data_IF_914188445947
#
_entry.id   IF_914188445947
#
_cell.length_a   1.000
_cell.length_b   1.000
_cell.length_c   1.000
_cell.angle_alpha   90.00
_cell.angle_beta   90.00
_cell.angle_gamma   90.00
#
_symmetry.space_group_name_H-M   'P 1'
#
loop_
_entity.id
_entity.type
_entity.pdbx_description
1 polymer ?
#
# COMPACT_ATOMS: atom_id res chain seq x y z
N UNK A 1 -29.76 -51.83 29.41
CA UNK A 1 -28.75 -51.28 30.21
C UNK A 1 -28.39 -49.94 29.48
N UNK A 2 -29.55 -48.95 30.25
CA UNK A 2 -29.36 -48.67 31.68
C UNK A 2 -27.88 -47.24 32.17
N UNK A 3 -27.40 -46.56 31.50
CA UNK A 3 -28.61 -45.14 31.94
C UNK A 3 -27.18 -43.76 31.51
N UNK A 4 -27.92 -42.78 31.12
CA UNK A 4 -27.63 -41.37 31.59
C UNK A 4 -26.37 -40.99 31.75
N UNK A 5 -26.51 -40.03 30.61
CA UNK A 5 -26.19 -38.04 31.59
C UNK A 5 -26.62 -37.21 30.23
N UNK A 6 -27.49 -36.17 30.86
CA UNK A 6 -27.62 -34.64 29.96
C UNK A 6 -26.32 -33.71 29.74
N UNK A 7 -26.37 -33.12 28.89
CA UNK A 7 -26.53 -31.30 28.61
C UNK A 7 -26.51 -31.11 27.31
N UNK A 8 -28.08 -30.00 27.58
CA UNK A 8 -28.31 -29.62 26.29
C UNK A 8 -27.74 -27.78 26.54
N UNK A 9 -27.96 -27.69 25.48
CA UNK A 9 -27.59 -26.54 24.21
C UNK A 9 -29.37 -25.65 24.25
N UNK A 10 -29.21 -24.45 24.37
CA UNK A 10 -30.39 -23.54 23.51
C UNK A 10 -29.65 -22.50 22.74
N UNK A 11 -30.48 -22.58 21.49
CA UNK A 11 -30.55 -21.61 20.28
C UNK A 11 -31.01 -20.25 21.05
N UNK A 12 -30.63 -19.43 20.65
CA UNK A 12 -31.01 -17.91 21.36
C UNK A 12 -32.50 -17.58 19.93
N UNK A 13 -33.68 -17.52 20.76
CA UNK A 13 -34.94 -17.00 20.41
C UNK A 13 -34.85 -15.67 20.26
N UNK A 14 -35.13 -15.32 18.96
CA UNK A 14 -35.72 -13.68 19.09
C UNK A 14 -37.04 -13.56 20.06
N UNK A 15 -36.74 -12.43 21.07
CA UNK A 15 -37.78 -12.24 21.97
C UNK A 15 -38.27 -10.87 21.44
N UNK A 16 -39.29 -11.27 21.03
CA UNK A 16 -40.85 -10.41 20.37
C UNK A 16 -40.93 -10.02 21.26
N UNK A 17 -41.39 -8.43 21.71
CA UNK A 17 -41.75 -7.84 23.01
C UNK A 17 -43.04 -7.31 22.67
N UNK A 18 -43.82 -8.49 23.64
CA UNK A 18 -45.09 -8.24 24.44
C UNK A 18 -45.66 -7.40 24.36
N UNK A 19 -46.55 -6.92 23.66
CA UNK A 19 -47.71 -6.18 23.48
C UNK A 19 -48.38 -5.94 24.94
N UNK A 20 -48.73 -5.17 25.67
CA UNK A 20 -49.31 -4.76 26.69
C UNK A 20 -50.34 -4.46 26.51
N UNK A 21 -51.74 -5.22 27.35
CA UNK A 21 -53.08 -5.03 27.08
C UNK A 21 -53.27 -3.29 27.91
N UNK A 22 -54.69 -2.92 26.94
CA UNK A 22 -55.24 -1.48 26.93
C UNK A 22 -55.87 -1.19 28.37
N UNK A 23 -55.26 -0.72 29.39
CA UNK A 23 -55.66 -0.12 30.55
C UNK A 23 -56.47 0.97 30.35
N UNK A 24 -57.61 0.78 30.75
CA UNK A 24 -59.06 1.19 30.87
C UNK A 24 -58.70 3.50 31.47
N UNK A 25 -58.58 4.32 30.67
CA UNK A 25 -58.78 5.48 31.14
C UNK A 25 -59.64 5.70 32.29
N UNK A 26 -59.38 5.88 33.58
CA UNK A 26 -59.95 6.70 34.58
C UNK A 26 -60.29 8.32 34.04
N UNK A 27 -61.05 8.92 34.33
CA UNK A 27 -61.25 10.51 34.22
C UNK A 27 -60.75 11.36 35.11
N UNK A 28 -59.15 11.85 34.84
CA UNK A 28 -58.40 12.95 35.42
C UNK A 28 -59.04 13.96 35.21
N UNK A 29 -59.93 14.46 36.23
CA UNK A 29 -60.46 16.21 35.97
C UNK A 29 -59.07 16.83 36.68
N UNK A 30 -58.56 17.49 35.85
CA UNK A 30 -57.30 18.45 35.95
C UNK A 30 -57.95 19.79 35.43
N UNK A 31 -58.51 20.91 36.04
CA UNK A 31 -59.00 22.14 35.94
C UNK A 31 -57.98 22.83 35.37
N UNK A 32 -57.66 23.48 34.04
CA UNK A 32 -56.87 23.71 33.21
C UNK A 32 -57.10 25.22 33.48
N UNK A 33 -56.61 26.15 34.71
CA UNK A 33 -57.11 27.46 34.55
C UNK A 33 -56.66 28.17 33.25
N UNK A 34 -57.21 28.05 32.17
CA UNK A 34 -57.27 29.41 30.92
C UNK A 34 -56.77 30.90 31.41
N UNK A 35 -55.67 30.87 31.95
CA UNK A 35 -55.62 32.28 31.73
C UNK A 35 -54.96 32.76 30.24
N UNK A 36 -56.58 33.14 30.19
CA UNK A 36 -56.30 34.30 28.53
C UNK A 36 -55.26 35.61 28.18
N UNK A 37 -54.63 34.92 27.76
CA UNK A 37 -53.38 35.90 27.27
C UNK A 37 -53.89 36.32 25.85
N UNK A 38 -54.45 37.69 25.78
CA UNK A 38 -54.85 37.73 24.53
C UNK A 38 -53.84 38.64 23.51
N UNK A 39 -53.31 37.95 23.82
CA UNK A 39 -51.87 38.03 22.49
C UNK A 39 -52.65 37.80 21.69
N UNK A 40 -52.14 39.37 20.20
CA UNK A 40 -52.44 39.62 18.80
C UNK A 40 -52.11 38.73 18.25
N UNK A 41 -53.10 38.06 16.69
CA UNK A 41 -52.62 37.39 16.80
C UNK A 41 -50.99 37.84 15.21
N UNK A 42 -50.88 39.00 15.68
CA UNK A 42 -49.36 39.40 14.92
C UNK A 42 -48.30 38.58 15.92
N UNK A 43 -48.33 38.90 17.46
CA UNK A 43 -47.42 38.35 18.30
C UNK A 43 -47.52 37.02 18.72
N UNK A 44 -48.37 36.62 18.34
CA UNK A 44 -48.61 34.86 18.02
C UNK A 44 -47.24 34.42 16.78
N UNK A 45 -47.62 34.61 15.56
CA UNK A 45 -47.08 34.66 14.37
C UNK A 45 -45.40 35.04 14.39
N UNK A 46 -45.08 35.86 15.61
CA UNK A 46 -44.30 36.04 15.69
C UNK A 46 -43.40 35.26 16.74
N UNK A 47 -43.75 34.83 17.74
CA UNK A 47 -43.17 33.57 18.60
C UNK A 47 -43.19 31.93 17.70
N UNK A 48 -44.15 31.88 16.70
CA UNK A 48 -44.01 30.55 16.26
C UNK A 48 -42.63 30.76 15.15
N UNK A 49 -42.58 31.81 14.36
CA UNK A 49 -41.06 32.12 13.69
C UNK A 49 -39.84 32.38 14.43
N UNK A 50 -39.68 32.69 15.41
CA UNK A 50 -38.75 32.74 16.79
C UNK A 50 -38.55 31.10 17.22
N UNK A 51 -39.74 30.70 17.48
CA UNK A 51 -39.48 29.10 18.04
C UNK A 51 -39.03 28.06 16.65
N UNK A 52 -39.58 28.59 15.50
CA UNK A 52 -38.85 27.87 14.91
C UNK A 52 -37.25 27.91 14.10
N UNK A 53 -37.09 29.28 14.39
CA UNK A 53 -35.60 29.72 14.23
C UNK A 53 -34.40 28.88 15.45
N UNK A 54 -35.02 28.73 16.58
CA UNK A 54 -34.31 28.04 18.08
C UNK A 54 -33.92 26.84 17.30
N UNK A 55 -35.45 26.48 17.10
CA UNK A 55 -35.58 24.68 16.62
C UNK A 55 -34.18 24.25 15.68
N UNK A 56 -34.33 25.28 14.43
CA UNK A 56 -33.39 24.91 13.64
C UNK A 56 -31.48 25.18 13.96
N UNK A 57 -31.55 25.82 14.66
CA UNK A 57 -30.47 26.23 15.25
C UNK A 57 -30.27 24.79 16.39
N UNK A 58 -31.01 24.39 16.86
CA UNK A 58 -30.20 23.52 18.29
C UNK A 58 -30.21 22.34 17.16
N UNK A 59 -30.79 21.72 16.66
CA UNK A 59 -30.85 20.95 15.35
C UNK A 59 -29.66 21.22 14.10
N UNK A 60 -29.13 21.64 13.81
CA UNK A 60 -28.16 22.35 13.03
C UNK A 60 -27.03 22.11 14.33
N UNK A 61 -26.65 22.26 15.10
CA UNK A 61 -26.08 22.16 16.47
C UNK A 61 -25.58 21.02 16.86
N UNK A 62 -26.76 19.80 16.88
CA UNK A 62 -26.95 19.25 17.62
C UNK A 62 -26.31 17.73 15.94
N UNK A 63 -26.60 18.00 15.01
CA UNK A 63 -25.75 17.34 13.85
C UNK A 63 -24.46 17.53 13.61
N UNK A 64 -23.96 18.87 14.08
CA UNK A 64 -22.86 19.50 13.84
C UNK A 64 -21.73 18.36 14.78
N UNK A 65 -22.34 18.65 16.30
CA UNK A 65 -21.48 17.72 16.66
C UNK A 65 -21.50 16.24 16.65
N UNK A 66 -22.32 15.41 15.86
CA UNK A 66 -22.56 14.16 15.66
C UNK A 66 -21.29 14.04 14.30
N UNK A 67 -21.83 14.57 13.10
CA UNK A 67 -20.59 15.48 11.88
C UNK A 67 -19.33 15.28 12.66
N UNK A 68 -18.66 16.01 13.71
CA UNK A 68 -17.30 16.21 14.23
C UNK A 68 -16.91 15.01 14.76
N UNK A 69 -18.03 14.03 15.40
CA UNK A 69 -17.32 12.83 16.25
C UNK A 69 -17.39 11.63 15.23
N UNK A 70 -18.31 12.05 13.92
CA UNK A 70 -17.82 10.40 13.33
C UNK A 70 -16.43 11.09 12.11
N UNK A 71 -16.37 12.41 12.17
CA UNK A 71 -15.13 12.74 11.47
C UNK A 71 -13.91 12.08 12.13
N UNK A 72 -13.86 12.07 13.90
CA UNK A 72 -12.89 11.07 14.60
C UNK A 72 -12.89 10.04 14.81
N UNK A 73 -13.44 9.44 14.42
CA UNK A 73 -14.00 8.19 14.27
C UNK A 73 -13.12 7.31 13.05
N UNK A 74 -13.17 8.39 11.65
CA UNK A 74 -12.83 8.18 10.24
C UNK A 74 -11.54 8.33 10.69
N UNK A 75 -10.66 9.49 11.57
CA UNK A 75 -9.63 9.41 11.54
C UNK A 75 -8.80 8.39 12.61
N UNK A 76 -9.00 7.82 12.91
CA UNK A 76 -9.00 6.77 14.26
C UNK A 76 -9.02 5.59 12.94
N UNK A 77 -10.36 4.89 12.25
CA UNK A 77 -9.80 3.78 11.82
C UNK A 77 -8.93 3.76 10.20
N UNK A 78 -8.80 4.98 10.11
CA UNK A 78 -8.02 5.29 8.81
C UNK A 78 -6.40 5.04 9.51
N UNK A 79 -5.78 5.61 10.66
CA UNK A 79 -4.82 4.85 11.14
C UNK A 79 -4.36 3.67 11.78
N UNK A 80 -5.64 2.93 12.17
CA UNK A 80 -5.84 1.59 12.43
C UNK A 80 -5.16 0.95 10.86
N UNK A 81 -5.52 1.32 9.74
CA UNK A 81 -6.22 0.70 8.54
C UNK A 81 -4.59 0.98 7.69
N UNK A 82 -3.76 2.22 8.04
CA UNK A 82 -2.60 2.49 7.70
C UNK A 82 -1.45 1.10 8.37
N UNK A 83 -1.88 1.07 9.52
CA UNK A 83 -0.83 0.18 10.51
C UNK A 83 -0.94 -1.24 10.02
N UNK A 84 -2.11 -1.84 9.78
CA UNK A 84 -2.39 -2.98 9.26
C UNK A 84 -2.55 -3.81 8.12
N UNK A 85 -2.29 -2.23 6.96
CA UNK A 85 -2.01 -2.40 5.40
C UNK A 85 -0.28 -1.79 5.05
N UNK A 86 0.86 -2.24 6.19
CA UNK A 86 1.84 -1.29 5.90
C UNK A 86 2.76 -2.16 5.20
N UNK A 87 2.87 -1.74 3.56
CA UNK A 87 3.74 -2.17 2.71
C UNK A 87 5.46 -2.03 3.18
N UNK A 88 6.19 -3.55 3.02
CA UNK A 88 7.15 -2.98 3.64
C UNK A 88 8.43 -3.77 2.49
N UNK A 89 8.89 -2.85 1.65
CA UNK A 89 9.78 -3.12 0.69
C UNK A 89 11.08 -3.47 0.93
N UNK A 90 11.68 -4.70 0.86
CA UNK A 90 13.08 -4.97 1.15
C UNK A 90 13.96 -5.57 -0.65
N UNK A 91 15.26 -5.02 -0.57
CA UNK A 91 16.09 -4.98 -1.28
C UNK A 91 16.87 -6.72 -0.99
N UNK A 92 17.35 -7.67 -2.26
CA UNK A 92 17.44 -8.93 -1.78
C UNK A 92 18.65 -8.61 -2.71
N UNK A 93 20.07 -9.59 -2.29
CA UNK A 93 21.04 -9.75 -3.40
C UNK A 93 21.41 -11.25 -3.12
N UNK A 94 21.34 -12.02 -4.33
CA UNK A 94 22.23 -13.38 -4.15
C UNK A 94 22.69 -13.24 -5.05
N UNK A 95 23.92 -14.30 -5.25
CA UNK A 95 24.90 -14.73 -6.07
C UNK A 95 24.96 -16.11 -6.48
N UNK A 96 24.01 -16.73 -6.01
CA UNK A 96 23.51 -18.43 -5.89
C UNK A 96 22.04 -18.78 -6.03
N UNK A 97 21.66 -19.47 -6.88
CA UNK A 97 20.51 -20.03 -6.68
C UNK A 97 20.33 -21.60 -6.55
N UNK A 98 19.71 -21.96 -5.28
CA UNK A 98 19.34 -23.32 -4.91
C UNK A 98 18.60 -23.94 -5.92
N UNK A 99 17.81 -23.28 -6.37
CA UNK A 99 17.12 -24.48 -7.20
C UNK A 99 17.90 -24.88 -8.19
N UNK A 100 18.11 -24.20 -9.29
CA UNK A 100 19.05 -24.55 -9.96
C UNK A 100 20.98 -24.87 -9.91
N UNK A 101 21.45 -25.02 -8.86
CA UNK A 101 22.44 -25.28 -8.46
C UNK A 101 23.26 -24.35 -9.35
N UNK A 102 23.38 -23.50 -9.32
CA UNK A 102 23.94 -22.59 -10.60
C UNK A 102 24.64 -20.94 -10.03
N UNK A 103 25.19 -20.78 -9.94
CA UNK A 103 25.78 -19.54 -9.48
C UNK A 103 25.13 -18.09 -10.39
N UNK A 104 24.33 -17.64 -9.91
CA UNK A 104 23.40 -16.72 -10.44
C UNK A 104 22.79 -15.12 -9.60
N UNK A 105 23.50 -14.18 -10.17
CA UNK A 105 23.27 -12.76 -9.30
C UNK A 105 21.59 -12.62 -9.87
N UNK A 106 21.37 -12.79 -8.62
CA UNK A 106 19.53 -12.12 -8.67
C UNK A 106 19.79 -10.68 -7.75
N UNK A 107 19.23 -9.58 -8.63
CA UNK A 107 18.95 -8.68 -7.62
C UNK A 107 17.17 -8.39 -7.82
N UNK A 108 16.89 -8.30 -6.28
CA UNK A 108 15.03 -8.11 -6.49
C UNK A 108 14.85 -7.19 -5.03
N UNK A 109 13.54 -6.69 -5.39
CA UNK A 109 12.74 -5.93 -4.12
C UNK A 109 11.67 -6.92 -3.92
N UNK A 110 11.27 -7.73 -2.28
CA UNK A 110 10.34 -8.16 -1.62
C UNK A 110 9.76 -7.24 -1.01
N UNK A 111 8.41 -7.42 -1.17
CA UNK A 111 7.48 -6.53 0.04
C UNK A 111 7.12 -7.93 1.01
N UNK A 112 7.81 -7.39 2.12
CA UNK A 112 7.77 -8.40 3.78
C UNK A 112 6.95 -7.60 4.53
N UNK A 113 6.03 -6.61 4.13
CA UNK A 113 5.29 -6.29 4.90
C UNK A 113 3.52 -6.62 4.33
N UNK A 114 2.60 -6.15 5.09
CA UNK A 114 1.26 -5.89 4.77
C UNK A 114 0.68 -5.04 3.82
N UNK A 115 -0.30 -5.84 2.52
CA UNK A 115 -1.30 -5.11 1.79
C UNK A 115 0.10 -4.47 0.42
N UNK A 116 -0.39 -4.16 -0.53
CA UNK A 116 0.27 -3.52 -1.71
C UNK A 116 0.97 -2.45 -1.67
N UNK A 117 1.89 -2.39 -2.15
CA UNK A 117 2.72 -1.41 -2.47
C UNK A 117 3.18 -1.47 -4.24
N UNK A 118 2.57 0.23 -4.57
CA UNK A 118 2.56 0.61 -6.05
C UNK A 118 4.19 1.60 -5.89
N UNK A 119 5.47 0.72 -6.52
CA UNK A 119 6.90 1.44 -6.92
C UNK A 119 6.51 2.09 -7.76
N UNK A 120 6.90 3.53 -7.55
CA UNK A 120 6.99 4.30 -8.39
C UNK A 120 8.15 4.06 -9.18
N UNK A 121 9.73 4.22 -8.32
CA UNK A 121 10.53 4.36 -8.98
C UNK A 121 11.99 3.62 -8.40
N UNK A 122 12.90 3.07 -8.89
CA UNK A 122 13.84 2.37 -8.00
C UNK A 122 15.11 3.46 -8.54
N UNK A 123 15.62 4.04 -7.53
CA UNK A 123 17.01 4.68 -7.88
C UNK A 123 17.85 3.96 -7.77
N UNK A 124 19.44 3.95 -8.22
CA UNK A 124 20.34 3.49 -7.80
C UNK A 124 21.72 4.69 -7.95
N UNK A 125 22.74 4.39 -6.68
CA UNK A 125 23.92 5.39 -7.10
C UNK A 125 25.05 4.42 -7.54
N UNK A 126 26.03 4.94 -7.91
CA UNK A 126 27.07 4.47 -8.12
C UNK A 126 28.19 5.95 -8.62
N UNK A 127 29.07 5.56 -7.62
CA UNK A 127 30.46 6.91 -7.52
C UNK A 127 29.24 8.20 -7.00
N UNK A 128 28.59 8.53 -6.66
CA UNK A 128 27.56 9.41 -6.57
C UNK A 128 26.95 9.77 -7.88
N UNK A 129 26.76 9.21 -9.16
CA UNK A 129 25.97 8.93 -10.11
C UNK A 129 24.26 8.46 -10.19
N UNK A 130 23.81 9.05 -10.58
CA UNK A 130 22.05 8.48 -9.71
C UNK A 130 21.75 7.62 -11.75
N UNK A 131 21.66 6.34 -11.49
CA UNK A 131 20.79 6.30 -11.87
C UNK A 131 19.09 5.41 -11.98
N UNK A 132 18.24 5.10 -13.23
CA UNK A 132 17.16 4.68 -12.74
C UNK A 132 16.70 3.19 -13.47
N UNK A 133 17.79 3.06 -14.72
CA UNK A 133 17.83 1.56 -15.46
C UNK A 133 18.96 1.22 -14.56
N UNK A 134 18.45 -0.10 -14.54
CA UNK A 134 19.42 -0.84 -14.18
C UNK A 134 20.21 -1.54 -14.96
N UNK A 135 20.11 -1.23 -15.97
CA UNK A 135 21.04 -1.79 -17.09
C UNK A 135 22.23 -1.03 -17.71
N UNK A 136 21.69 0.56 -17.14
CA UNK A 136 22.70 1.79 -17.33
C UNK A 136 23.64 1.51 -16.02
N UNK A 137 23.06 1.54 -15.21
CA UNK A 137 24.10 0.90 -14.02
C UNK A 137 24.94 -0.15 -14.01
N UNK A 138 24.82 -1.18 -14.38
CA UNK A 138 25.59 -2.21 -14.44
C UNK A 138 26.50 -2.08 -15.96
N UNK A 139 26.34 -0.81 -17.14
CA UNK A 139 26.71 -0.86 -18.29
C UNK A 139 27.88 0.05 -17.42
N UNK A 140 27.78 1.06 -16.11
CA UNK A 140 28.31 2.05 -16.17
C UNK A 140 29.48 1.61 -15.47
N UNK A 141 29.25 0.58 -14.49
CA UNK A 141 30.16 0.05 -13.67
C UNK A 141 31.27 -0.86 -13.99
N UNK A 142 30.08 -1.60 -15.31
CA UNK A 142 31.14 -3.13 -15.52
C UNK A 142 30.53 -3.39 -17.44
N UNK A 143 30.47 -2.22 -17.97
CA UNK A 143 30.14 -2.49 -19.56
C UNK A 143 29.68 -3.57 -19.81
N UNK A 144 28.27 -3.90 -19.48
CA UNK A 144 27.60 -4.38 -20.18
C UNK A 144 27.03 -4.11 -21.19
N UNK A 145 27.41 -3.05 -22.18
CA UNK A 145 27.12 -3.21 -23.59
C UNK A 145 27.96 -3.78 -24.35
N UNK A 146 29.29 -3.55 -24.10
CA UNK A 146 30.41 -4.03 -24.48
C UNK A 146 29.89 -5.63 -24.72
N UNK A 147 29.32 -6.78 -23.51
CA UNK A 147 28.88 -7.75 -23.49
C UNK A 147 28.05 -8.01 -24.85
N UNK A 148 26.31 -7.26 -24.72
CA UNK A 148 25.42 -7.26 -25.93
C UNK A 148 26.25 -7.46 -27.07
N UNK A 149 27.28 -6.51 -27.33
CA UNK A 149 27.57 -6.32 -28.74
C UNK A 149 28.29 -7.78 -28.88
N UNK A 150 29.34 -8.02 -28.02
CA UNK A 150 30.45 -9.48 -28.70
C UNK A 150 28.92 -10.52 -28.40
N UNK A 151 27.52 -10.58 -27.73
CA UNK A 151 26.71 -11.27 -27.74
C UNK A 151 25.94 -11.19 -29.29
N UNK A 152 25.99 -10.43 -29.78
CA UNK A 152 25.61 -10.36 -31.19
C UNK A 152 26.01 -10.84 -32.62
N UNK A 153 27.57 -10.49 -32.52
CA UNK A 153 28.17 -10.98 -33.09
C UNK A 153 28.63 -12.45 -32.73
N UNK A 154 28.27 -12.96 -32.26
CA UNK A 154 28.59 -14.55 -32.03
C UNK A 154 26.93 -15.24 -32.04
N UNK A 155 26.40 -14.43 -32.38
CA UNK A 155 24.77 -14.78 -32.73
C UNK A 155 24.58 -15.22 -34.00
N UNK A 156 25.00 -13.92 -35.20
CA UNK A 156 25.16 -14.56 -36.30
C UNK A 156 26.23 -15.18 -37.11
N UNK A 157 27.18 -15.69 -36.10
CA UNK A 157 27.82 -16.86 -36.43
C UNK A 157 27.20 -18.23 -36.37
N UNK A 158 26.21 -18.49 -35.44
CA UNK A 158 26.37 -20.00 -35.34
C UNK A 158 25.04 -20.22 -35.00
N UNK A 159 23.72 -20.41 -35.83
CA UNK A 159 22.73 -20.53 -35.65
C UNK A 159 21.85 -21.82 -35.42
N UNK A 160 22.75 -22.66 -34.81
CA UNK A 160 22.16 -23.74 -34.21
C UNK A 160 22.70 -24.30 -33.01
N UNK A 161 22.61 -23.09 -32.14
CA UNK A 161 23.18 -23.40 -30.02
C UNK A 161 21.75 -23.09 -29.86
N UNK A 162 21.70 -23.40 -28.84
CA UNK A 162 21.04 -22.90 -27.81
C UNK A 162 21.91 -21.62 -26.85
N UNK A 163 21.76 -20.50 -27.60
CA UNK A 163 22.16 -19.30 -27.43
C UNK A 163 22.14 -19.10 -25.20
N UNK A 164 20.89 -19.13 -25.03
CA UNK A 164 21.00 -18.73 -23.89
C UNK A 164 21.69 -19.69 -22.85
N UNK A 165 22.17 -21.23 -23.27
CA UNK A 165 22.48 -21.60 -22.12
C UNK A 165 23.86 -21.65 -22.41
N UNK A 166 24.75 -21.56 -23.52
CA UNK A 166 26.01 -21.28 -24.37
C UNK A 166 26.69 -20.03 -23.32
N UNK A 167 26.17 -18.74 -23.79
CA UNK A 167 26.80 -17.58 -23.12
C UNK A 167 25.71 -17.46 -21.77
N UNK A 168 25.10 -17.39 -21.75
CA UNK A 168 24.19 -16.86 -20.01
C UNK A 168 24.00 -15.23 -20.28
N UNK A 169 22.33 -15.42 -20.73
CA UNK A 169 21.87 -14.23 -20.89
C UNK A 169 21.73 -12.79 -19.56
N UNK A 170 21.33 -12.22 -19.40
CA UNK A 170 20.79 -11.20 -18.41
C UNK A 170 18.99 -10.80 -18.30
N UNK A 171 18.32 -10.65 -17.35
CA UNK A 171 17.13 -10.48 -17.53
C UNK A 171 17.52 -8.55 -16.74
N UNK A 172 16.72 -7.84 -16.80
CA UNK A 172 16.17 -6.94 -16.59
C UNK A 172 14.67 -5.80 -16.65
N UNK A 173 14.23 -5.45 -15.42
CA UNK A 173 12.92 -5.24 -15.29
C UNK A 173 13.00 -3.73 -14.71
N UNK A 174 12.52 -2.72 -15.88
CA UNK A 174 11.88 -1.66 -15.52
C UNK A 174 11.06 -1.07 -14.33
N UNK A 175 11.17 -0.88 -13.31
CA UNK A 175 10.19 -0.16 -12.30
C UNK A 175 9.42 0.46 -12.48
N UNK A 176 8.66 0.54 -13.26
CA UNK A 176 7.92 2.27 -13.55
C UNK A 176 5.78 1.51 -13.08
N UNK A 177 5.98 2.20 -11.75
CA UNK A 177 3.99 2.10 -11.57
C UNK A 177 4.12 0.26 -11.08
N UNK A 178 4.96 -0.26 -10.81
CA UNK A 178 4.16 -1.73 -10.97
C UNK A 178 3.59 -2.25 -9.06
N UNK A 179 2.49 -2.80 -9.26
CA UNK A 179 1.82 -2.88 -7.66
C UNK A 179 2.44 -4.02 -7.31
N UNK A 180 3.13 -4.23 -6.25
CA UNK A 180 4.07 -5.32 -5.75
C UNK A 180 2.65 -5.92 -4.46
N UNK A 181 2.11 -6.84 -4.65
CA UNK A 181 1.42 -7.52 -3.36
C UNK A 181 1.91 -7.97 -2.15
N UNK A 182 1.20 -7.98 -1.07
CA UNK A 182 1.70 -9.10 -0.03
C UNK A 182 2.83 -9.98 -0.20
N UNK A 183 4.03 -10.29 0.56
CA UNK A 183 4.67 -11.20 -0.24
C UNK A 183 5.44 -11.70 -1.37
N UNK A 184 5.26 -10.91 -2.37
CA UNK A 184 5.51 -10.60 -3.39
C UNK A 184 6.93 -10.42 -3.80
N UNK A 185 7.65 -10.81 -4.80
CA UNK A 185 8.86 -10.38 -5.27
C UNK A 185 8.95 -9.64 -6.53
N UNK A 186 9.60 -8.43 -7.12
CA UNK A 186 9.48 -7.96 -8.06
C UNK A 186 10.85 -8.30 -8.49
N UNK A 187 11.67 -8.63 -9.49
CA UNK A 187 12.63 -9.71 -10.10
C UNK A 187 13.14 -8.00 -10.70
N UNK A 188 14.32 -7.09 -10.71
CA UNK A 188 14.48 -6.26 -10.99
C UNK A 188 15.94 -6.85 -12.07
N UNK A 189 17.19 -7.50 -11.60
CA UNK A 189 18.02 -7.90 -12.87
C UNK A 189 18.31 -9.70 -12.20
N UNK A 190 18.49 -10.35 -13.21
CA UNK A 190 19.40 -11.26 -13.09
C UNK A 190 20.70 -12.23 -14.27
N UNK A 191 20.99 -12.55 -13.74
CA UNK A 191 22.36 -12.95 -14.10
C UNK A 191 22.80 -14.60 -13.87
N UNK A 192 22.72 -15.50 -14.43
CA UNK A 192 23.30 -16.61 -14.25
C UNK A 192 24.92 -16.67 -15.02
N UNK A 193 25.83 -17.08 -14.24
CA UNK A 193 27.08 -17.33 -14.52
C UNK A 193 27.11 -18.49 -15.85
N UNK A 194 28.12 -18.39 -16.81
CA UNK A 194 28.60 -19.23 -17.79
C UNK A 194 29.99 -19.10 -18.26
N UNK A 195 30.69 -19.85 -19.38
CA UNK A 195 31.99 -19.33 -19.15
C UNK A 195 32.46 -18.09 -20.16
N UNK A 196 31.09 -18.10 -20.47
CA UNK A 196 31.80 -16.30 -21.84
C UNK A 196 31.01 -14.93 -20.83
N UNK A 197 30.50 -15.00 -19.55
CA UNK A 197 30.45 -13.76 -19.33
C UNK A 197 31.21 -13.44 -18.17
N UNK A 198 31.76 -15.01 -17.61
CA UNK A 198 32.42 -15.58 -16.43
C UNK A 198 32.89 -13.50 -15.56
N UNK A 199 33.65 -13.11 -16.88
CA UNK A 199 34.56 -11.78 -16.32
C UNK A 199 33.99 -10.72 -16.00
N UNK A 200 32.86 -10.57 -16.48
CA UNK A 200 31.65 -9.77 -16.38
C UNK A 200 30.77 -9.74 -15.19
N UNK A 201 30.43 -11.49 -15.21
CA UNK A 201 29.84 -11.33 -13.46
C UNK A 201 30.77 -11.52 -12.27
N UNK A 202 32.01 -12.01 -12.61
CA UNK A 202 32.81 -11.60 -11.14
C UNK A 202 32.87 -9.88 -11.31
N UNK A 203 33.33 -9.13 -11.76
CA UNK A 203 32.86 -7.69 -11.78
C UNK A 203 32.11 -7.45 -11.22
N UNK A 204 30.67 -7.48 -11.94
CA UNK A 204 29.57 -7.17 -10.81
C UNK A 204 29.41 -8.03 -9.62
N UNK A 205 29.78 -8.90 -9.02
CA UNK A 205 29.54 -9.60 -7.69
C UNK A 205 31.03 -9.05 -6.87
N UNK A 206 32.04 -8.69 -6.92
CA UNK A 206 33.01 -7.63 -6.66
C UNK A 206 32.46 -6.52 -6.39
N UNK A 207 31.43 -5.80 -7.27
CA UNK A 207 30.86 -4.39 -6.77
C UNK A 207 30.42 -4.34 -5.94
N UNK A 208 29.60 -5.17 -5.28
CA UNK A 208 27.97 -5.39 -4.94
C UNK A 208 27.68 -4.32 -3.89
N UNK A 209 29.00 -4.61 -3.07
CA UNK A 209 29.11 -3.51 -1.86
C UNK A 209 29.04 -1.92 -1.94
N UNK A 210 29.38 -1.50 -3.26
CA UNK A 210 29.17 -0.12 -3.65
C UNK A 210 28.24 0.66 -4.05
N UNK A 211 26.91 -0.45 -4.58
CA UNK A 211 25.21 -0.04 -5.29
C UNK A 211 24.87 0.23 -3.91
N UNK A 212 24.45 1.60 -3.90
CA UNK A 212 23.29 1.99 -3.40
C UNK A 212 21.73 1.83 -4.37
N UNK A 213 20.89 1.67 -3.57
CA UNK A 213 19.23 1.56 -3.95
C UNK A 213 18.19 2.00 -3.20
N UNK A 214 17.56 3.10 -3.73
CA UNK A 214 16.80 3.60 -2.73
C UNK A 214 15.07 3.47 -4.06
N UNK A 215 14.32 2.68 -3.19
CA UNK A 215 12.79 2.84 -4.13
C UNK A 215 12.00 4.15 -3.20
N UNK A 216 11.40 4.31 -4.14
CA UNK A 216 9.84 4.94 -3.50
C UNK A 216 9.11 4.58 -4.09
N UNK A 217 7.96 4.54 -3.10
CA UNK A 217 6.83 3.75 -3.40
C UNK A 217 5.26 4.23 -2.47
N UNK A 218 4.36 3.82 -3.02
CA UNK A 218 3.18 4.38 -2.20
C UNK A 218 1.99 3.08 -1.63
N UNK A 219 1.22 3.04 -0.54
CA UNK A 219 0.63 2.18 -0.39
C UNK A 219 -0.63 2.21 -1.36
N UNK A 220 -1.86 1.27 -1.30
CA UNK A 220 -2.69 1.97 -1.89
C UNK A 220 -3.70 2.71 -1.59
N UNK A 221 -3.86 3.68 0.19
CA UNK A 221 -3.99 4.07 1.12
C UNK A 221 -3.50 5.59 0.74
N UNK A 222 -3.19 6.00 -0.40
CA UNK A 222 -1.75 7.09 -0.73
C UNK A 222 -0.55 7.51 0.57
N UNK A 223 -0.34 6.74 1.23
CA UNK A 223 0.53 6.91 2.35
C UNK A 223 2.17 6.71 1.22
N UNK A 224 3.24 7.24 0.85
CA UNK A 224 4.31 7.73 0.12
C UNK A 224 5.20 6.56 1.23
N UNK A 225 6.42 5.80 0.98
CA UNK A 225 7.63 6.30 1.71
C UNK A 225 8.82 5.89 0.70
N UNK A 226 9.97 5.89 0.82
CA UNK A 226 11.31 5.55 0.48
C UNK A 226 11.80 4.28 1.56
N UNK A 227 12.51 3.10 1.04
CA UNK A 227 13.22 2.58 1.38
C UNK A 227 14.85 2.70 0.66
N UNK A 228 15.90 2.08 1.26
CA UNK A 228 17.23 1.86 0.81
C UNK A 228 17.34 0.52 1.32
N UNK A 229 18.62 0.38 0.40
CA UNK A 229 19.25 -1.24 0.53
C UNK A 229 19.43 -1.77 1.80
N UNK A 230 19.24 -1.37 3.18
CA UNK A 230 19.29 -1.10 4.21
C UNK A 230 18.01 -1.87 4.74
N UNK A 231 16.76 -1.53 4.06
CA UNK A 231 15.41 -1.26 4.75
C UNK A 231 15.20 -0.35 5.56
N UNK A 232 15.90 0.55 5.63
CA UNK A 232 15.42 1.91 6.22
C UNK A 232 13.99 2.53 5.92
N UNK A 233 13.08 2.78 6.09
CA UNK A 233 11.83 3.38 5.51
C UNK A 233 11.35 4.88 6.01
N UNK A 234 11.58 5.45 4.97
CA UNK A 234 11.32 6.98 5.73
C UNK A 234 9.55 7.53 5.45
N UNK A 235 8.92 8.06 5.93
CA UNK A 235 7.56 8.34 5.12
C UNK A 235 7.98 10.03 4.58
N UNK A 236 7.08 9.57 3.63
CA UNK A 236 7.49 11.19 2.02
C UNK A 236 6.22 11.63 1.68
N UNK A 237 5.95 12.62 1.32
CA UNK A 237 4.50 13.63 1.03
C UNK A 237 4.35 13.01 -0.59
N UNK A 238 5.12 12.38 -1.04
CA UNK A 238 4.27 11.91 -2.75
C UNK A 238 6.53 11.76 -3.30
N UNK A 239 6.24 10.32 -4.52
CA UNK A 239 6.93 10.02 -5.02
C UNK A 239 7.04 11.02 -6.43
N UNK A 240 7.47 12.12 -6.28
CA UNK A 240 7.84 12.57 -7.31
C UNK A 240 9.51 11.90 -7.75
N UNK A 241 9.27 11.22 -9.44
CA UNK A 241 10.33 11.58 -9.94
C UNK A 241 10.66 13.06 -9.99
N UNK A 242 11.93 13.42 -9.91
CA UNK A 242 12.54 14.53 -10.51
C UNK A 242 13.93 13.80 -11.79
N UNK A 243 13.65 13.34 -12.81
CA UNK A 243 14.48 13.05 -13.58
C UNK A 243 15.70 14.27 -13.43
N UNK A 244 16.58 14.31 -13.01
CA UNK A 244 17.55 14.87 -13.48
C UNK A 244 18.27 14.14 -14.76
N UNK A 245 17.79 14.12 -16.00
CA UNK A 245 18.34 13.88 -16.88
C UNK A 245 19.63 15.29 -17.22
N UNK A 246 20.37 14.84 -17.09
CA UNK A 246 21.68 15.57 -18.11
C UNK A 246 22.00 14.62 -19.06
N UNK A 247 20.81 14.95 -19.55
CA UNK A 247 21.22 14.62 -21.27
C UNK A 247 21.24 16.27 -22.17
N UNK A 248 21.66 17.30 -22.03
CA UNK A 248 21.51 18.19 -22.98
C UNK A 248 21.71 18.08 -24.69
N UNK A 249 20.58 18.61 -25.19
CA UNK A 249 20.25 18.47 -26.74
C UNK A 249 21.39 18.46 -27.19
#
# INVERSE_FOLDING_TARGET
MSEHNNNNLPSENVAETQAAKPARPQPHSSRHSRGSFKLSRSKMNTILALCAMFISAASFYATYLQAKAAQEQVSAAEKQLKTETWPWLQFSYSNFDLESTQATIRVDIRNSGTGPAIIHYIKYELDGEAYFDVTELMDACCNLNAYQAALSDAQNEESNINYLKKFGWYVSSAPQKILLADGDTFNIFTMPKSNFNRGLWDKIDAHKSVFKAEACYCSILKQCYTTNEKAVITEVPSCSTTPTNSINE
#
